data_IF_268693612972
#
_entry.id   IF_268693612972
#
_cell.length_a   1.000
_cell.length_b   1.000
_cell.length_c   1.000
_cell.angle_alpha   90.00
_cell.angle_beta   90.00
_cell.angle_gamma   90.00
#
_symmetry.space_group_name_H-M   'P 1'
#
loop_
_entity.id
_entity.type
_entity.pdbx_description
1 polymer ?
#
# COMPACT_ATOMS: atom_id res chain seq x y z
N UNK A 1 34.50 -7.63 -37.11
CA UNK A 1 33.01 -8.57 -37.21
C UNK A 1 33.01 -8.82 -35.85
N UNK A 2 33.14 -7.69 -34.69
CA UNK A 2 33.59 -7.89 -33.07
C UNK A 2 32.94 -7.06 -32.56
N UNK A 3 31.78 -6.76 -32.32
CA UNK A 3 31.00 -6.16 -31.68
C UNK A 3 29.59 -6.46 -31.42
N UNK A 4 28.87 -7.25 -30.13
CA UNK A 4 28.02 -7.75 -29.31
C UNK A 4 28.30 -8.64 -28.59
N UNK A 5 27.12 -8.67 -27.55
CA UNK A 5 27.38 -9.45 -26.27
C UNK A 5 28.39 -8.49 -24.88
N UNK A 6 28.58 -7.75 -24.83
CA UNK A 6 28.92 -7.22 -23.59
C UNK A 6 27.29 -5.78 -23.54
N UNK A 7 26.07 -5.98 -23.03
CA UNK A 7 25.05 -5.07 -22.34
C UNK A 7 24.01 -6.50 -22.18
N UNK A 8 23.94 -7.35 -21.34
CA UNK A 8 23.16 -7.73 -20.99
C UNK A 8 23.04 -8.17 -19.54
N UNK A 9 23.22 -7.45 -18.31
CA UNK A 9 23.56 -7.92 -17.00
C UNK A 9 23.31 -6.39 -15.77
N UNK A 10 22.91 -5.92 -16.24
CA UNK A 10 22.68 -5.06 -15.20
C UNK A 10 20.87 -4.62 -14.46
N UNK A 11 20.24 -5.97 -13.71
CA UNK A 11 18.64 -5.95 -12.93
C UNK A 11 18.92 -4.65 -12.43
N UNK A 12 18.47 -3.92 -12.07
CA UNK A 12 17.59 -2.53 -11.21
C UNK A 12 16.31 -3.55 -10.38
N UNK A 13 15.82 -4.09 -11.12
CA UNK A 13 14.41 -4.70 -10.78
C UNK A 13 14.30 -5.82 -9.61
N UNK A 14 15.50 -6.26 -9.87
CA UNK A 14 15.46 -7.57 -8.42
C UNK A 14 15.71 -6.77 -7.44
N UNK A 15 16.79 -5.99 -7.17
CA UNK A 15 17.03 -5.05 -6.09
C UNK A 15 15.89 -4.45 -5.11
N UNK A 16 15.29 -4.00 -5.59
CA UNK A 16 13.92 -3.43 -5.25
C UNK A 16 12.93 -4.85 -4.74
N UNK A 17 12.91 -6.01 -5.31
CA UNK A 17 11.87 -7.34 -4.51
C UNK A 17 12.73 -7.58 -3.03
N UNK A 18 14.29 -8.12 -3.53
CA UNK A 18 15.28 -8.35 -2.70
C UNK A 18 15.52 -7.66 -1.00
N UNK A 19 15.42 -6.42 -1.20
CA UNK A 19 15.49 -5.19 -0.09
C UNK A 19 14.66 -5.74 0.85
N UNK A 20 13.02 -6.13 1.08
CA UNK A 20 12.07 -5.80 1.61
C UNK A 20 12.36 -7.42 2.05
N UNK A 21 12.73 -8.44 1.36
CA UNK A 21 12.83 -9.95 2.02
C UNK A 21 13.92 -10.24 2.77
N UNK A 22 15.09 -9.29 2.62
CA UNK A 22 16.39 -9.29 2.80
C UNK A 22 16.11 -8.66 4.43
N UNK A 23 15.76 -7.32 4.58
CA UNK A 23 15.01 -6.73 5.80
C UNK A 23 14.19 -7.76 6.92
N UNK A 24 13.53 -8.37 5.88
CA UNK A 24 12.62 -9.11 6.88
C UNK A 24 13.56 -10.34 7.47
N UNK A 25 14.10 -10.89 6.74
CA UNK A 25 15.17 -12.17 6.99
C UNK A 25 15.88 -11.70 8.05
N UNK A 26 16.49 -10.36 7.89
CA UNK A 26 17.48 -9.22 9.06
C UNK A 26 16.60 -9.68 10.80
N UNK A 27 15.75 -9.12 10.69
CA UNK A 27 14.54 -8.75 11.93
C UNK A 27 14.31 -10.04 12.31
N UNK A 28 13.76 -11.02 11.78
CA UNK A 28 13.88 -12.51 12.39
C UNK A 28 15.12 -13.09 12.98
N UNK A 29 16.08 -13.18 12.17
CA UNK A 29 17.49 -13.52 12.36
C UNK A 29 17.74 -12.89 13.15
N UNK A 30 18.11 -11.63 14.51
CA UNK A 30 17.90 -11.32 15.24
C UNK A 30 17.07 -11.38 16.22
N UNK A 31 15.77 -12.02 16.53
CA UNK A 31 14.87 -12.57 17.34
C UNK A 31 15.05 -13.97 17.37
N UNK A 32 15.69 -14.77 16.65
CA UNK A 32 16.10 -16.65 16.47
C UNK A 32 17.86 -16.15 17.03
N UNK A 33 18.54 -15.32 16.86
CA UNK A 33 19.78 -15.46 17.64
C UNK A 33 19.86 -15.00 18.99
N UNK A 34 18.70 -13.67 19.55
CA UNK A 34 18.68 -13.47 20.67
C UNK A 34 18.10 -14.97 21.70
N UNK A 35 17.13 -15.58 21.11
CA UNK A 35 16.65 -16.61 21.65
C UNK A 35 17.78 -17.60 21.80
N UNK A 36 18.73 -17.89 21.21
CA UNK A 36 19.33 -18.93 21.19
C UNK A 36 20.64 -18.40 21.92
N UNK A 37 20.86 -17.47 22.27
CA UNK A 37 21.41 -17.01 23.03
C UNK A 37 21.34 -16.90 24.35
N UNK A 38 19.89 -16.46 24.45
CA UNK A 38 18.88 -16.95 26.36
C UNK A 38 18.89 -18.45 26.40
N UNK A 39 18.77 -19.72 25.49
CA UNK A 39 19.05 -20.92 25.65
C UNK A 39 20.73 -20.96 26.18
N UNK A 40 21.76 -20.42 25.35
CA UNK A 40 22.91 -20.80 25.23
C UNK A 40 23.24 -20.64 27.26
N UNK A 41 23.26 -19.26 26.89
CA UNK A 41 23.31 -18.65 28.77
C UNK A 41 23.02 -19.53 29.41
N UNK A 42 21.20 -20.07 29.32
CA UNK A 42 20.79 -21.13 30.39
C UNK A 42 21.64 -22.04 30.26
N UNK A 43 21.92 -23.00 29.05
CA UNK A 43 22.62 -24.49 29.45
C UNK A 43 23.69 -24.14 30.15
N UNK A 44 24.51 -22.78 30.08
CA UNK A 44 25.71 -22.64 30.53
C UNK A 44 26.04 -22.81 31.97
N UNK A 45 24.51 -21.39 32.29
CA UNK A 45 24.57 -21.36 34.06
C UNK A 45 23.92 -22.80 34.61
N UNK A 46 23.07 -23.62 34.01
CA UNK A 46 22.87 -24.73 34.49
C UNK A 46 24.02 -25.92 34.75
N UNK A 47 25.00 -25.99 33.57
CA UNK A 47 25.74 -26.61 33.78
C UNK A 47 26.67 -26.31 34.47
N UNK A 48 26.88 -25.06 35.08
CA UNK A 48 28.19 -25.12 35.90
C UNK A 48 27.62 -24.66 37.20
N UNK A 49 26.48 -24.18 37.79
CA UNK A 49 25.27 -24.35 38.58
C UNK A 49 25.36 -25.06 38.99
N UNK A 50 24.80 -26.15 38.00
CA UNK A 50 23.91 -27.73 38.51
C UNK A 50 24.93 -28.87 38.52
N UNK A 51 25.95 -28.28 38.21
CA UNK A 51 27.03 -29.47 37.85
C UNK A 51 26.53 -30.71 36.69
N UNK A 52 25.44 -30.32 36.00
CA UNK A 52 24.95 -31.38 35.41
C UNK A 52 25.64 -31.26 33.27
N UNK A 53 25.31 -32.32 32.66
CA UNK A 53 25.82 -32.35 31.79
C UNK A 53 24.71 -31.39 30.80
N UNK A 54 25.12 -31.29 29.41
CA UNK A 54 24.65 -30.11 28.42
C UNK A 54 23.05 -30.52 28.03
N UNK A 55 23.25 -31.80 28.08
CA UNK A 55 21.65 -32.85 27.84
C UNK A 55 20.99 -32.58 29.01
N UNK A 56 21.01 -32.37 30.01
CA UNK A 56 20.49 -32.41 31.25
C UNK A 56 19.68 -30.86 31.74
N UNK A 57 21.05 -30.10 31.25
CA UNK A 57 20.69 -28.65 31.61
C UNK A 57 19.79 -27.98 30.36
N UNK A 58 19.69 -28.67 28.94
CA UNK A 58 18.82 -28.29 28.30
C UNK A 58 17.27 -28.90 28.15
N UNK A 59 17.20 -30.28 28.87
CA UNK A 59 15.85 -31.22 29.16
C UNK A 59 15.14 -29.74 30.40
N UNK A 60 16.76 -29.44 31.17
CA UNK A 60 15.73 -28.47 32.87
C UNK A 60 14.68 -27.14 32.03
N UNK A 61 15.28 -26.52 30.81
CA UNK A 61 14.57 -26.02 30.05
C UNK A 61 13.32 -26.49 29.54
N UNK A 62 12.83 -27.10 29.45
CA UNK A 62 11.37 -27.67 29.14
C UNK A 62 11.04 -28.15 29.96
N UNK A 63 11.43 -28.82 31.06
CA UNK A 63 10.52 -29.24 32.55
C UNK A 63 11.86 -28.85 33.57
N UNK A 64 11.57 -27.67 34.26
CA UNK A 64 12.32 -26.80 35.53
C UNK A 64 11.75 -28.08 36.39
N UNK A 65 10.56 -29.12 36.71
CA UNK A 65 10.82 -29.86 37.51
C UNK A 65 11.88 -30.58 37.93
N UNK A 66 12.51 -30.88 36.83
CA UNK A 66 13.84 -31.85 36.74
C UNK A 66 15.01 -31.21 37.72
N UNK A 67 14.48 -29.70 37.92
CA UNK A 67 15.62 -29.36 39.19
C UNK A 67 15.63 -29.94 40.23
N UNK A 68 14.58 -29.93 41.04
CA UNK A 68 13.91 -30.34 42.14
C UNK A 68 13.98 -31.84 42.38
N UNK A 69 13.91 -32.77 41.28
CA UNK A 69 14.50 -34.37 41.34
C UNK A 69 15.98 -34.73 41.62
N UNK A 70 16.69 -33.48 40.68
CA UNK A 70 18.07 -33.93 40.92
C UNK A 70 18.82 -33.31 42.65
N UNK A 71 18.45 -31.99 43.40
CA UNK A 71 18.63 -31.52 44.39
C UNK A 71 18.24 -33.02 45.35
N UNK A 72 17.01 -33.36 45.44
CA UNK A 72 17.00 -34.49 46.32
C UNK A 72 17.87 -35.67 46.52
N UNK A 73 18.38 -35.82 44.90
CA UNK A 73 19.91 -37.24 45.22
C UNK A 73 20.93 -36.29 44.77
N UNK A 74 21.28 -35.21 45.01
CA UNK A 74 22.63 -34.43 45.09
C UNK A 74 22.44 -33.03 45.68
N UNK A 75 23.96 -32.91 46.30
CA UNK A 75 23.82 -31.79 47.40
C UNK A 75 24.28 -30.30 46.79
N UNK A 76 23.83 -29.58 46.75
CA UNK A 76 23.97 -27.93 45.93
C UNK A 76 23.31 -27.04 45.95
N UNK A 77 23.52 -25.61 45.50
CA UNK A 77 23.09 -24.63 45.62
C UNK A 77 21.63 -24.26 44.85
N UNK A 78 20.56 -25.39 45.67
CA UNK A 78 19.39 -25.36 44.89
C UNK A 78 18.42 -24.16 44.83
N UNK A 79 18.53 -23.53 45.55
CA UNK A 79 17.20 -21.97 45.40
C UNK A 79 17.97 -21.32 44.34
N UNK A 80 19.47 -20.93 44.53
CA UNK A 80 20.30 -20.43 43.39
C UNK A 80 20.03 -21.10 41.91
N UNK A 81 19.87 -21.97 42.05
CA UNK A 81 19.82 -22.89 40.17
C UNK A 81 18.00 -22.58 39.72
N UNK A 82 17.50 -22.93 41.29
CA UNK A 82 15.69 -22.26 40.99
C UNK A 82 15.86 -21.13 40.52
N UNK A 83 16.26 -20.16 41.21
CA UNK A 83 16.37 -18.15 41.15
C UNK A 83 16.74 -18.26 39.59
N UNK A 84 18.20 -18.87 38.93
CA UNK A 84 18.43 -19.05 37.94
C UNK A 84 17.58 -19.39 37.04
N UNK A 85 16.87 -20.24 37.06
CA UNK A 85 15.57 -21.21 36.31
C UNK A 85 14.55 -20.40 35.96
N UNK A 86 13.75 -19.54 37.02
CA UNK A 86 13.01 -18.45 36.60
C UNK A 86 13.82 -16.95 35.85
N UNK A 87 14.82 -16.83 35.41
CA UNK A 87 15.47 -15.23 34.78
C UNK A 87 15.47 -16.06 33.97
N UNK A 88 16.26 -16.96 33.42
CA UNK A 88 16.20 -17.46 31.81
C UNK A 88 14.46 -18.22 31.03
N UNK A 89 14.01 -18.57 32.13
CA UNK A 89 12.74 -19.08 31.69
C UNK A 89 11.80 -18.00 31.53
N UNK A 90 11.77 -16.52 32.28
CA UNK A 90 11.30 -15.61 31.69
C UNK A 90 11.72 -14.68 30.70
N UNK A 91 12.86 -14.95 30.37
CA UNK A 91 13.65 -14.52 29.59
C UNK A 91 13.57 -14.88 28.25
N UNK A 92 13.41 -16.90 27.82
CA UNK A 92 12.60 -17.22 26.78
C UNK A 92 11.21 -16.84 26.49
N UNK A 93 10.25 -16.55 27.35
CA UNK A 93 8.93 -15.91 27.09
C UNK A 93 8.96 -14.91 26.50
N UNK A 94 9.84 -14.11 27.03
CA UNK A 94 9.93 -12.12 26.78
C UNK A 94 10.68 -12.65 25.28
N UNK A 95 11.64 -13.45 25.20
CA UNK A 95 12.21 -13.34 23.38
C UNK A 95 11.23 -14.23 22.76
N UNK A 96 10.61 -14.95 23.34
CA UNK A 96 9.45 -15.59 21.75
C UNK A 96 8.17 -14.80 21.72
N UNK A 97 7.67 -13.93 22.95
CA UNK A 97 6.93 -12.97 22.33
C UNK A 97 7.20 -12.21 21.80
N UNK A 98 8.47 -11.63 21.53
CA UNK A 98 9.20 -10.69 20.75
C UNK A 98 9.40 -11.09 19.03
N UNK A 99 9.69 -12.33 19.22
CA UNK A 99 9.76 -12.44 17.80
C UNK A 99 8.13 -13.14 17.72
N UNK A 100 7.41 -13.76 18.34
CA UNK A 100 6.04 -13.58 17.51
C UNK A 100 5.13 -12.18 17.03
N UNK A 101 5.27 -11.21 17.91
CA UNK A 101 5.05 -10.13 17.77
C UNK A 101 5.56 -9.53 16.70
N UNK A 102 6.92 -9.40 16.18
CA UNK A 102 7.58 -9.69 15.12
C UNK A 102 7.51 -10.03 13.86
N UNK A 103 7.44 -11.28 13.57
CA UNK A 103 6.47 -12.19 12.41
C UNK A 103 5.28 -11.49 12.60
N UNK A 104 4.22 -11.29 13.15
CA UNK A 104 3.41 -11.21 13.15
C UNK A 104 2.83 -9.49 12.46
N UNK A 105 3.77 -8.98 12.54
CA UNK A 105 3.88 -7.73 12.18
C UNK A 105 3.55 -7.90 10.89
N UNK A 106 4.86 -8.04 10.51
CA UNK A 106 6.06 -8.26 9.13
C UNK A 106 4.98 -8.85 8.47
N UNK A 107 4.07 -10.14 8.47
CA UNK A 107 3.56 -11.36 7.76
C UNK A 107 1.91 -10.45 7.65
N UNK A 108 0.97 -9.93 8.41
CA UNK A 108 -0.11 -8.79 8.30
C UNK A 108 0.41 -7.28 8.47
N UNK A 109 1.56 -6.68 8.73
CA UNK A 109 1.36 -5.09 8.57
C UNK A 109 1.52 -4.54 7.36
N UNK A 110 1.14 -5.15 6.44
CA UNK A 110 1.05 -4.59 5.13
C UNK A 110 -0.01 -4.90 4.31
N UNK A 111 -0.31 -6.12 4.78
CA UNK A 111 -1.82 -5.96 3.67
C UNK A 111 -3.12 -5.99 4.32
N UNK A 112 -3.16 -5.84 5.94
CA UNK A 112 -4.50 -5.36 6.24
C UNK A 112 -4.76 -3.54 5.89
N UNK A 113 -3.74 -2.62 6.69
CA UNK A 113 -3.88 -1.51 5.85
C UNK A 113 -4.65 -0.80 4.62
N UNK A 114 -3.46 -1.87 3.49
CA UNK A 114 -3.87 -1.25 2.04
C UNK A 114 -5.39 -1.69 1.88
N UNK A 115 -5.48 -2.99 2.35
CA UNK A 115 -6.80 -3.49 1.99
C UNK A 115 -8.12 -3.01 2.54
N UNK A 116 -8.15 -2.15 3.81
CA UNK A 116 -8.86 -1.30 4.50
C UNK A 116 -9.17 -0.72 3.70
N UNK A 117 -7.74 -0.13 3.60
CA UNK A 117 -8.08 1.81 2.97
C UNK A 117 -9.16 1.25 1.36
N UNK A 118 -8.64 0.31 0.42
CA UNK A 118 -9.04 0.11 -0.58
C UNK A 118 -10.76 0.11 -0.26
N UNK A 119 -11.46 -1.25 0.32
CA UNK A 119 -12.89 -1.30 0.83
C UNK A 119 -13.30 -0.19 0.98
N UNK A 120 -12.54 0.86 1.89
CA UNK A 120 -13.81 2.51 2.28
C UNK A 120 -13.70 3.27 1.26
N UNK A 121 -12.71 3.28 -0.16
CA UNK A 121 -12.13 4.19 -1.13
C UNK A 121 -13.93 3.30 -1.98
N UNK A 122 -14.06 2.13 -2.10
CA UNK A 122 -15.17 1.61 -2.67
C UNK A 122 -16.32 1.87 -2.02
N UNK A 123 -16.96 1.89 -0.61
CA UNK A 123 -17.90 2.27 -0.36
C UNK A 123 -18.17 3.63 -0.27
N UNK A 124 -17.04 4.67 -0.04
CA UNK A 124 -17.27 5.85 -0.18
C UNK A 124 -17.62 6.49 -1.71
N UNK A 125 -17.38 5.58 -2.74
CA UNK A 125 -17.73 6.05 -4.18
C UNK A 125 -19.21 5.67 -4.11
N UNK A 126 -19.30 4.00 -3.51
CA UNK A 126 -20.60 3.39 -3.49
C UNK A 126 -21.92 4.42 -2.91
N UNK A 127 -21.30 5.30 -1.99
CA UNK A 127 -22.47 6.19 -1.40
C UNK A 127 -22.28 7.51 -1.51
N UNK A 128 -21.62 7.90 -2.56
CA UNK A 128 -21.17 8.86 -3.38
C UNK A 128 -22.42 9.82 -4.18
N UNK A 129 -22.93 10.93 -3.80
CA UNK A 129 -24.25 11.29 -5.02
C UNK A 129 -23.87 12.98 -5.25
N UNK A 130 -24.13 12.68 -6.36
CA UNK A 130 -23.90 14.56 -6.93
C UNK A 130 -22.11 14.89 -7.08
N UNK A 131 -21.56 13.93 -7.02
CA UNK A 131 -20.14 13.98 -7.28
C UNK A 131 -19.93 14.25 -8.02
N UNK A 132 -18.31 14.43 -8.34
CA UNK A 132 -18.06 15.07 -9.67
C UNK A 132 -16.88 14.14 -10.06
N UNK A 133 -16.72 13.27 -11.16
CA UNK A 133 -15.80 12.38 -11.99
C UNK A 133 -14.99 13.08 -12.93
N UNK A 134 -13.67 12.44 -12.14
CA UNK A 134 -12.41 13.16 -12.86
C UNK A 134 -11.84 11.81 -13.80
N UNK A 135 -11.62 11.91 -14.95
CA UNK A 135 -11.02 10.90 -15.80
C UNK A 135 -9.88 11.43 -16.03
N UNK A 136 -8.77 10.39 -15.45
CA UNK A 136 -7.21 11.22 -14.88
C UNK A 136 -7.10 12.04 -14.03
N UNK A 137 -5.76 11.51 -13.52
CA UNK A 137 -5.19 12.26 -13.02
C UNK A 137 -3.66 12.28 -12.67
N UNK A 138 -3.49 13.01 -13.74
CA UNK A 138 -2.38 13.72 -14.41
C UNK A 138 -2.33 15.14 -13.92
N UNK A 139 -1.35 15.92 -14.35
CA UNK A 139 -1.27 17.57 -14.17
C UNK A 139 -2.37 18.15 -14.50
N UNK A 140 -3.25 17.97 -15.02
CA UNK A 140 -4.73 18.65 -14.88
C UNK A 140 -5.72 18.20 -14.27
N UNK A 141 -6.03 17.08 -14.58
CA UNK A 141 -7.10 16.48 -13.25
C UNK A 141 -6.86 16.79 -11.86
N UNK A 142 -5.56 16.30 -11.82
CA UNK A 142 -4.70 16.79 -10.29
C UNK A 142 -4.97 18.65 -9.97
N UNK A 143 -4.75 19.02 -10.55
CA UNK A 143 -5.16 20.61 -10.43
C UNK A 143 -6.88 20.85 -10.26
N UNK A 144 -7.37 20.04 -11.34
CA UNK A 144 -9.17 20.30 -10.95
C UNK A 144 -9.33 19.80 -9.54
N UNK A 145 -8.94 18.23 -9.63
CA UNK A 145 -9.31 17.57 -8.81
C UNK A 145 -9.38 18.58 -6.93
N UNK A 146 -7.87 19.08 -6.93
CA UNK A 146 -7.07 19.73 -5.97
C UNK A 146 -8.43 21.15 -5.61
N UNK A 147 -8.94 22.18 -6.92
CA UNK A 147 -9.45 23.00 -6.53
C UNK A 147 -10.55 22.70 -6.10
N UNK A 148 -11.48 21.80 -6.84
CA UNK A 148 -12.76 20.90 -6.35
C UNK A 148 -12.75 21.25 -4.79
N UNK A 149 -12.03 19.84 -4.40
CA UNK A 149 -11.48 19.81 -3.05
C UNK A 149 -11.59 20.74 -2.12
N UNK A 150 -11.08 21.99 -2.29
CA UNK A 150 -10.59 23.18 -1.92
C UNK A 150 -12.05 23.71 -1.73
N UNK A 151 -13.09 23.46 -2.64
CA UNK A 151 -14.51 24.11 -2.54
C UNK A 151 -15.69 22.54 -2.03
N UNK A 152 -15.18 22.26 -0.95
CA UNK A 152 -15.96 21.15 -0.30
C UNK A 152 -16.28 20.63 -1.30
N UNK A 153 -16.53 20.32 -2.63
CA UNK A 153 -16.23 18.93 -3.54
C UNK A 153 -16.08 17.70 -3.43
N UNK A 154 -17.23 16.76 -3.42
CA UNK A 154 -16.96 15.21 -3.33
C UNK A 154 -16.76 15.18 -5.21
N UNK A 155 -15.32 14.34 -4.80
CA UNK A 155 -14.24 13.96 -6.04
C UNK A 155 -14.07 12.54 -6.70
N UNK A 156 -14.35 12.05 -7.26
CA UNK A 156 -14.12 10.19 -7.82
C UNK A 156 -13.26 10.74 -8.97
N UNK A 157 -12.11 9.71 -8.63
CA UNK A 157 -10.72 9.63 -10.18
C UNK A 157 -11.36 8.76 -10.56
N UNK A 158 -10.65 8.36 -11.97
CA UNK A 158 -10.88 7.37 -12.56
C UNK A 158 -9.33 7.43 -13.18
N UNK A 159 -8.12 6.46 -12.85
CA UNK A 159 -7.09 6.51 -13.57
C UNK A 159 -6.58 5.07 -13.94
N UNK A 160 -6.00 4.93 -15.09
CA UNK A 160 -5.30 3.80 -15.26
C UNK A 160 -4.16 3.63 -14.99
N UNK A 161 -3.19 4.62 -15.54
CA UNK A 161 -1.96 4.46 -14.36
C UNK A 161 -1.21 4.29 -13.47
N UNK A 162 -0.90 2.95 -13.08
CA UNK A 162 -0.91 2.63 -11.73
C UNK A 162 0.39 3.67 -10.94
N UNK A 163 0.79 4.52 -11.41
CA UNK A 163 1.58 4.84 -10.67
C UNK A 163 0.75 6.72 -10.09
N UNK A 164 0.00 7.20 -11.03
CA UNK A 164 -0.90 8.58 -11.07
C UNK A 164 -2.29 7.61 -10.19
N UNK A 165 -2.74 6.71 -10.15
CA UNK A 165 -3.67 5.99 -9.38
C UNK A 165 -3.39 5.62 -7.83
N UNK A 166 -2.00 5.62 -7.53
CA UNK A 166 -1.35 5.35 -5.73
C UNK A 166 -1.31 7.11 -5.34
N UNK A 167 -1.06 7.89 -6.17
CA UNK A 167 -0.91 9.14 -5.99
C UNK A 167 -2.28 9.54 -5.74
N UNK A 168 -2.88 9.17 -6.32
CA UNK A 168 -4.69 9.78 -6.17
C UNK A 168 -5.33 9.70 -4.59
N UNK A 169 -4.50 8.24 -4.37
CA UNK A 169 -4.98 7.43 -3.18
C UNK A 169 -4.31 8.13 -1.99
N UNK A 170 -2.73 8.57 -2.46
CA UNK A 170 -2.20 8.83 -1.38
C UNK A 170 -1.99 10.58 -0.95
N UNK A 171 -3.42 11.37 -1.93
CA UNK A 171 -3.32 12.29 -1.75
C UNK A 171 -5.44 12.67 -1.14
N UNK A 172 -5.67 11.44 -0.48
CA UNK A 172 -6.88 11.07 0.25
C UNK A 172 -7.88 11.42 -1.06
N UNK A 173 -7.57 11.32 -2.07
CA UNK A 173 -8.77 11.18 -3.15
C UNK A 173 -9.53 9.78 -3.58
N UNK A 174 -10.62 9.64 -3.71
CA UNK A 174 -11.42 8.71 -3.89
C UNK A 174 -11.22 8.18 -5.84
N UNK A 175 -10.89 7.00 -5.70
CA UNK A 175 -9.97 7.18 -6.81
C UNK A 175 -10.24 5.43 -7.19
N UNK A 176 -10.48 5.45 -8.61
CA UNK A 176 -10.69 3.77 -9.27
C UNK A 176 -9.95 3.63 -10.32
N UNK A 177 -8.91 2.50 -10.09
CA UNK A 177 -7.90 2.20 -11.40
C UNK A 177 -8.52 1.04 -12.14
N UNK A 178 -9.17 2.32 -13.54
CA UNK A 178 -9.31 1.80 -14.60
C UNK A 178 -9.40 3.01 -16.03
N UNK A 179 -9.66 2.34 -16.79
CA UNK A 179 -10.34 3.13 -17.99
C UNK A 179 -11.56 3.50 -18.60
N UNK A 180 -10.95 4.99 -17.99
CA UNK A 180 -12.57 5.58 -17.99
C UNK A 180 -13.62 5.55 -19.36
N UNK A 181 -12.77 5.08 -20.47
CA UNK A 181 -13.46 4.86 -21.90
C UNK A 181 -14.40 3.57 -21.26
N UNK A 182 -14.39 2.70 -20.69
CA UNK A 182 -14.99 1.68 -20.48
C UNK A 182 -16.34 2.34 -20.00
N UNK A 183 -17.66 1.59 -20.23
CA UNK A 183 -18.80 1.67 -18.92
C UNK A 183 -18.76 1.40 -17.98
N UNK A 184 -18.47 0.09 -17.79
CA UNK A 184 -17.98 -0.38 -17.02
C UNK A 184 -16.98 0.37 -15.72
N UNK A 185 -16.26 0.60 -15.74
CA UNK A 185 -15.19 1.79 -14.95
C UNK A 185 -16.18 2.74 -14.61
N UNK A 186 -17.20 3.90 -15.62
CA UNK A 186 -17.90 4.76 -15.17
C UNK A 186 -18.94 4.19 -14.34
N UNK A 187 -19.14 3.09 -14.28
CA UNK A 187 -20.67 2.95 -13.56
C UNK A 187 -20.38 2.12 -12.51
N UNK A 188 -18.65 1.73 -12.07
CA UNK A 188 -18.31 1.91 -10.84
C UNK A 188 -17.90 2.80 -10.33
N UNK A 189 -17.85 4.28 -11.12
CA UNK A 189 -17.08 4.96 -10.60
C UNK A 189 -18.62 6.29 -9.93
N UNK A 190 -19.63 5.28 -10.01
CA UNK A 190 -21.06 6.02 -10.01
C UNK A 190 -21.77 7.33 -10.93
N UNK A 191 -21.71 7.38 -12.22
CA UNK A 191 -21.89 8.15 -12.82
C UNK A 191 -23.30 8.13 -13.76
N UNK A 192 -23.92 7.49 -12.78
CA UNK A 192 -25.51 7.75 -12.80
C UNK A 192 -25.99 8.46 -11.99
N UNK A 193 -25.09 8.76 -10.95
CA UNK A 193 -25.63 9.62 -9.66
C UNK A 193 -24.41 10.93 -9.48
N UNK A 194 -23.67 10.88 -10.82
CA UNK A 194 -22.72 11.88 -10.64
C UNK A 194 -23.34 13.17 -11.43
N UNK A 195 -23.02 14.63 -10.76
CA UNK A 195 -23.22 15.51 -11.22
C UNK A 195 -22.81 16.08 -12.50
N UNK A 196 -21.28 15.73 -12.57
CA UNK A 196 -20.31 15.54 -13.72
C UNK A 196 -19.31 14.82 -13.95
N UNK A 197 -18.94 14.91 -15.04
CA UNK A 197 -18.10 14.06 -15.86
C UNK A 197 -17.05 14.91 -16.41
N UNK A 198 -15.51 14.72 -15.98
CA UNK A 198 -14.50 15.91 -16.75
C UNK A 198 -13.39 14.84 -17.42
N UNK A 199 -13.59 14.92 -18.56
CA UNK A 199 -12.45 14.04 -19.25
C UNK A 199 -11.26 14.86 -19.44
N UNK A 200 -10.30 14.86 -18.58
CA UNK A 200 -9.22 15.20 -18.17
C UNK A 200 -7.65 14.86 -18.55
N UNK A 201 -7.91 13.92 -19.69
CA UNK A 201 -6.84 12.77 -20.16
C UNK A 201 -6.13 13.78 -21.13
N UNK A 202 -4.70 13.92 -21.19
CA UNK A 202 -3.87 14.09 -21.83
C UNK A 202 -3.99 13.77 -23.53
N UNK A 203 -4.95 13.59 -24.45
CA UNK A 203 -5.55 13.26 -25.24
C UNK A 203 -7.07 13.33 -25.60
N UNK A 204 -7.22 14.08 -26.60
CA UNK A 204 -8.51 14.41 -26.98
C UNK A 204 -9.50 13.58 -27.23
N UNK A 205 -8.71 12.31 -28.05
CA UNK A 205 -9.51 11.34 -28.77
C UNK A 205 -10.10 10.78 -27.21
N UNK A 206 -9.09 10.01 -26.09
CA UNK A 206 -9.40 9.96 -25.15
C UNK A 206 -10.39 10.31 -24.45
N UNK A 207 -10.67 11.34 -23.98
CA UNK A 207 -11.80 12.46 -23.47
C UNK A 207 -13.14 12.45 -24.03
N UNK A 208 -13.01 12.43 -25.49
CA UNK A 208 -13.76 12.29 -26.87
C UNK A 208 -14.91 11.15 -26.65
N UNK A 209 -13.95 9.53 -26.43
CA UNK A 209 -14.37 8.28 -26.05
C UNK A 209 -15.23 8.19 -24.77
N UNK A 210 -14.50 9.16 -23.72
CA UNK A 210 -15.39 8.99 -22.50
C UNK A 210 -16.60 10.02 -21.99
N UNK A 211 -17.11 10.71 -22.94
CA UNK A 211 -17.88 11.61 -23.49
C UNK A 211 -19.02 11.10 -23.95
N UNK A 212 -18.61 10.17 -25.20
CA UNK A 212 -19.51 9.00 -25.73
C UNK A 212 -20.37 8.58 -24.92
N UNK A 213 -19.39 7.53 -24.20
CA UNK A 213 -19.85 6.38 -23.05
C UNK A 213 -20.50 6.77 -22.14
N UNK A 214 -20.23 8.08 -21.35
CA UNK A 214 -20.65 8.68 -20.28
C UNK A 214 -22.31 9.04 -21.04
N UNK A 215 -22.25 9.77 -21.96
CA UNK A 215 -23.57 10.51 -22.62
C UNK A 215 -24.71 9.29 -23.23
N UNK A 216 -24.06 7.86 -23.05
CA UNK A 216 -24.87 6.60 -23.09
C UNK A 216 -25.61 6.12 -21.82
N UNK A 217 -25.08 6.17 -20.95
CA UNK A 217 -25.08 5.29 -19.65
C UNK A 217 -25.86 6.44 -18.53
N UNK A 218 -25.56 7.88 -19.00
CA UNK A 218 -26.01 8.73 -17.92
C UNK A 218 -26.51 10.29 -19.01
N UNK A 219 -27.36 10.35 -19.69
CA UNK A 219 -27.64 11.22 -20.18
C UNK A 219 -27.76 12.35 -19.63
N UNK A 220 -27.96 12.35 -18.84
CA UNK A 220 -28.35 13.96 -18.05
C UNK A 220 -27.18 14.32 -17.22
N UNK A 221 -26.53 13.52 -17.19
CA UNK A 221 -25.06 13.87 -16.63
C UNK A 221 -24.34 15.31 -17.07
N UNK A 222 -24.05 15.72 -16.80
CA UNK A 222 -23.10 17.38 -17.36
C UNK A 222 -21.71 16.83 -17.94
N UNK A 223 -21.22 16.53 -19.31
CA UNK A 223 -19.71 16.57 -19.44
C UNK A 223 -19.15 17.87 -19.77
N UNK A 224 -18.21 17.79 -19.27
CA UNK A 224 -17.08 18.58 -19.40
C UNK A 224 -15.83 17.78 -20.11
N UNK A 225 -15.35 18.90 -20.96
CA UNK A 225 -13.84 17.45 -21.93
C UNK A 225 -13.00 18.57 -22.13
N UNK A 226 -11.85 18.36 -21.79
CA UNK A 226 -10.25 18.91 -21.97
C UNK A 226 -9.82 18.38 -23.75
N UNK A 227 -9.75 19.25 -24.64
CA UNK A 227 -9.25 18.63 -25.98
C UNK A 227 -8.31 19.93 -26.03
N UNK A 228 -6.90 19.25 -26.84
CA UNK A 228 -5.29 19.87 -27.03
C UNK A 228 -5.74 21.00 -28.40
N UNK A 229 -7.02 20.96 -28.96
CA UNK A 229 -6.96 21.97 -30.60
C UNK A 229 -8.55 21.78 -30.49
N UNK A 230 -8.64 23.10 -31.05
CA UNK A 230 -10.31 23.64 -31.48
C UNK A 230 -10.50 22.62 -32.48
N UNK A 231 -9.81 22.30 -33.12
CA UNK A 231 -10.40 20.95 -34.13
C UNK A 231 -11.13 20.05 -33.81
N UNK A 232 -11.13 19.72 -32.52
CA UNK A 232 -11.70 18.84 -31.47
C UNK A 232 -12.58 18.73 -31.40
N UNK A 233 -13.24 20.26 -31.13
CA UNK A 233 -14.07 20.53 -30.08
C UNK A 233 -15.60 20.04 -30.82
N UNK A 234 -15.73 20.61 -32.52
CA UNK A 234 -17.41 19.76 -33.06
C UNK A 234 -17.21 18.27 -33.26
N UNK A 235 -15.80 18.13 -32.68
CA UNK A 235 -16.30 16.07 -32.35
C UNK A 235 -16.23 15.98 -31.14
N UNK A 236 -16.25 16.77 -30.22
CA UNK A 236 -15.59 16.23 -28.57
C UNK A 236 -18.02 16.55 -28.20
N UNK A 237 -18.67 17.99 -28.85
CA UNK A 237 -20.18 18.39 -28.70
C UNK A 237 -20.68 17.57 -29.51
N UNK A 238 -20.48 16.90 -30.35
CA UNK A 238 -20.91 15.64 -31.30
C UNK A 238 -21.53 14.08 -30.10
N UNK A 239 -19.96 14.24 -29.66
CA UNK A 239 -19.64 13.29 -28.70
C UNK A 239 -20.54 13.10 -27.62
N UNK A 240 -21.41 14.29 -26.74
CA UNK A 240 -22.10 14.78 -25.81
C UNK A 240 -21.48 15.64 -24.72
N UNK A 241 -20.25 15.96 -25.19
CA UNK A 241 -19.66 17.21 -24.36
C UNK A 241 -20.88 18.09 -24.32
N UNK A 242 -20.91 18.60 -23.00
CA UNK A 242 -21.89 20.27 -22.80
C UNK A 242 -20.84 20.79 -22.87
N UNK A 243 -19.23 21.38 -22.40
CA UNK A 243 -18.47 22.09 -22.47
C UNK A 243 -16.93 21.37 -22.82
N UNK A 244 -16.55 22.00 -23.87
CA UNK A 244 -15.16 21.70 -23.93
C UNK A 244 -14.44 22.70 -23.55
N UNK A 245 -12.88 22.65 -23.54
CA UNK A 245 -12.03 23.44 -22.77
C UNK A 245 -11.06 22.61 -23.86
N UNK A 246 -9.96 24.18 -23.67
CA UNK A 246 -8.76 23.96 -24.62
C UNK A 246 -7.99 25.06 -23.76
N UNK A 247 -7.11 24.17 -22.47
CA UNK A 247 -6.37 25.05 -21.94
C UNK A 247 -5.19 25.72 -22.20
N UNK A 248 -4.63 25.52 -23.47
CA UNK A 248 -3.51 26.31 -24.04
C UNK A 248 -4.74 27.68 -24.22
N UNK A 249 -5.94 27.86 -24.87
CA UNK A 249 -6.61 28.47 -25.65
C UNK A 249 -6.90 29.69 -24.18
N UNK A 250 -7.49 28.84 -22.86
CA UNK A 250 -8.36 29.42 -21.81
C UNK A 250 -6.67 30.19 -20.97
N UNK A 251 -5.72 29.44 -21.13
CA UNK A 251 -4.32 30.04 -20.73
C UNK A 251 -3.81 31.29 -21.18
N UNK A 252 -4.09 31.21 -22.29
CA UNK A 252 -3.44 32.59 -23.20
C UNK A 252 -4.90 34.04 -23.48
N UNK A 253 -5.54 33.55 -22.90
CA UNK A 253 -6.88 34.32 -22.87
C UNK A 253 -6.40 34.62 -21.30
N UNK A 254 -6.06 34.07 -20.12
CA UNK A 254 -5.67 34.54 -19.09
C UNK A 254 -4.77 35.26 -19.01
N UNK A 255 -3.42 35.05 -19.48
CA UNK A 255 -2.71 36.30 -19.72
C UNK A 255 -2.97 37.24 -20.38
N UNK A 256 -3.57 37.31 -21.89
CA UNK A 256 -3.74 38.72 -22.73
C UNK A 256 -4.59 39.35 -21.58
N UNK A 257 -5.65 38.86 -20.55
CA UNK A 257 -6.49 39.98 -19.74
C UNK A 257 -5.85 40.45 -18.63
N UNK A 258 -4.44 40.15 -18.40
CA UNK A 258 -3.85 40.57 -17.30
C UNK A 258 -2.34 40.94 -17.60
N UNK A 259 -2.40 41.77 -19.21
CA UNK A 259 -1.62 42.63 -19.82
C UNK A 259 -2.08 44.35 -20.13
#
# INVERSE_FOLDING_TARGET
MSHSLRTVARRPLVRHLLRPVAAFAAVVGVGVAAFAAVVGVGVAGFSSLGGVGVVDALFWLLDPTSIELHFQAHEGPETLVKGYAVVVLSGLVVTGLWIGETVFSAAFGGQIKSEFKQMQIERAIDEAEGHIIICGYGTFGKTVAGSLREGDREVVVIEQDDAEYRRAVDDDVLAIQGDARREETLTDAGVKRAATVVGAIDDSNANIQIAMAASQIAPTVRLVVRVGDEMYEPLARRAGADEVIIPEIASARQVTANL
#
